data_IF_687450070744
#
_entry.id   IF_687450070744
#
_cell.length_a   1.000
_cell.length_b   1.000
_cell.length_c   1.000
_cell.angle_alpha   90.00
_cell.angle_beta   90.00
_cell.angle_gamma   90.00
#
_symmetry.space_group_name_H-M   'P 1'
#
loop_
_entity.id
_entity.type
_entity.pdbx_description
1 polymer ?
#
# COMPACT_ATOMS: atom_id res chain seq x y z
N UNK A 1 -24.84 -10.46 -20.75
CA UNK A 1 -23.66 -9.69 -20.63
C UNK A 1 -22.81 -9.92 -21.56
N UNK A 2 -21.86 -9.22 -21.76
CA UNK A 2 -21.10 -9.70 -22.63
C UNK A 2 -19.11 -10.13 -22.00
N UNK A 3 -18.97 -11.13 -22.31
CA UNK A 3 -17.97 -11.89 -21.95
C UNK A 3 -17.05 -11.60 -21.78
N UNK A 4 -16.42 -10.46 -22.49
CA UNK A 4 -15.09 -9.79 -22.34
C UNK A 4 -15.31 -8.76 -21.48
N UNK A 5 -16.33 -7.75 -21.28
CA UNK A 5 -16.50 -7.32 -19.99
C UNK A 5 -16.47 -7.55 -19.11
N UNK A 6 -17.37 -8.94 -18.80
CA UNK A 6 -17.08 -9.51 -17.33
C UNK A 6 -15.74 -9.95 -17.03
N UNK A 7 -15.07 -10.31 -18.00
CA UNK A 7 -13.42 -11.14 -17.66
C UNK A 7 -12.48 -10.00 -17.15
N UNK A 8 -13.02 -8.68 -18.04
CA UNK A 8 -12.14 -7.62 -18.15
C UNK A 8 -12.52 -6.73 -16.54
N UNK A 9 -13.78 -6.88 -16.20
CA UNK A 9 -14.21 -6.75 -14.66
C UNK A 9 -13.83 -7.57 -13.44
N UNK A 10 -14.14 -9.00 -13.87
CA UNK A 10 -13.08 -10.08 -13.23
C UNK A 10 -11.70 -9.56 -12.50
N UNK A 11 -10.83 -9.12 -13.50
CA UNK A 11 -9.81 -9.15 -13.83
C UNK A 11 -9.20 -7.64 -12.71
N UNK A 12 -10.40 -6.87 -13.45
CA UNK A 12 -9.77 -5.19 -12.30
C UNK A 12 -9.96 -5.44 -10.55
N UNK A 13 -11.08 -6.07 -10.54
CA UNK A 13 -11.27 -6.47 -9.08
C UNK A 13 -10.40 -7.40 -8.75
N UNK A 14 -9.89 -8.33 -9.11
CA UNK A 14 -8.64 -9.53 -9.03
C UNK A 14 -7.71 -8.31 -7.90
N UNK A 15 -7.06 -7.51 -9.18
CA UNK A 15 -6.33 -7.08 -9.20
C UNK A 15 -6.36 -5.80 -8.34
N UNK A 16 -7.13 -5.47 -8.20
CA UNK A 16 -7.92 -4.16 -7.02
C UNK A 16 -7.59 -5.29 -5.57
N UNK A 17 -8.19 -6.03 -5.51
CA UNK A 17 -8.35 -6.97 -3.90
C UNK A 17 -6.74 -7.61 -3.85
N UNK A 18 -6.15 -7.52 -5.13
CA UNK A 18 -4.62 -7.82 -4.58
C UNK A 18 -3.25 -6.57 -4.20
N UNK A 19 -3.96 -5.48 -4.91
CA UNK A 19 -3.40 -4.35 -4.53
C UNK A 19 -3.45 -4.18 -2.94
N UNK A 20 -5.15 -4.46 -2.72
CA UNK A 20 -4.93 -3.65 -1.11
C UNK A 20 -4.20 -4.38 -0.51
N UNK A 21 -4.35 -6.45 -0.73
CA UNK A 21 -3.89 -7.06 0.75
C UNK A 21 -2.23 -6.49 0.48
N UNK A 22 -1.88 -6.38 -0.70
CA UNK A 22 0.11 -6.07 -0.75
C UNK A 22 0.61 -4.90 -0.14
N UNK A 23 -1.02 -4.19 0.03
CA UNK A 23 -0.43 -2.34 0.31
C UNK A 23 -0.68 -2.74 1.77
N UNK A 24 -1.38 -3.52 2.57
CA UNK A 24 -1.41 -3.97 3.96
C UNK A 24 -0.06 -4.77 4.65
N UNK A 25 -0.19 -5.75 3.97
CA UNK A 25 1.68 -6.52 4.02
C UNK A 25 2.40 -5.94 3.77
N UNK A 26 2.83 -5.16 2.84
CA UNK A 26 4.01 -4.18 2.67
C UNK A 26 4.46 -3.18 3.81
N UNK A 27 3.11 -2.23 4.60
CA UNK A 27 3.45 -1.48 5.73
C UNK A 27 3.27 -2.24 6.41
N UNK A 28 2.92 -3.64 7.25
CA UNK A 28 3.17 -4.60 8.19
C UNK A 28 5.05 -5.02 8.10
N UNK A 29 5.29 -5.21 6.66
CA UNK A 29 7.02 -5.56 7.07
C UNK A 29 8.15 -4.53 7.48
N UNK A 30 7.35 -3.39 6.76
CA UNK A 30 8.57 -2.19 7.00
C UNK A 30 8.86 -1.93 8.51
N UNK A 31 9.78 -1.41 8.75
CA UNK A 31 10.81 -1.66 9.96
C UNK A 31 11.16 -0.15 9.95
N UNK A 32 10.00 0.77 10.72
CA UNK A 32 10.44 2.12 11.25
C UNK A 32 12.18 2.70 11.05
N UNK A 33 12.68 1.89 11.98
CA UNK A 33 14.22 2.33 12.23
C UNK A 33 15.03 2.01 10.62
N UNK A 34 13.98 1.20 9.64
CA UNK A 34 15.33 1.48 8.30
C UNK A 34 14.49 2.42 7.66
N UNK A 35 13.75 2.72 7.91
CA UNK A 35 12.84 4.05 6.93
C UNK A 35 13.36 5.76 7.26
N UNK A 36 13.26 5.91 8.89
CA UNK A 36 13.41 6.89 9.34
C UNK A 36 15.31 7.62 9.06
N UNK A 37 15.93 6.81 8.87
CA UNK A 37 16.80 7.30 8.26
C UNK A 37 17.06 7.93 6.30
N UNK A 38 16.06 7.01 6.15
CA UNK A 38 16.42 7.25 4.56
C UNK A 38 14.84 8.99 4.44
N UNK A 39 13.71 8.84 5.50
CA UNK A 39 13.61 9.96 5.29
C UNK A 39 14.18 11.44 5.59
N UNK A 40 15.20 10.83 7.09
CA UNK A 40 16.28 11.98 7.52
C UNK A 40 17.28 12.70 6.26
N UNK A 41 17.59 11.54 5.31
CA UNK A 41 18.30 11.78 4.22
C UNK A 41 17.27 12.44 3.10
N UNK A 42 16.32 12.84 3.51
CA UNK A 42 15.58 13.87 1.80
C UNK A 42 14.86 12.94 1.48
N UNK A 43 14.59 11.87 1.59
CA UNK A 43 13.98 11.01 1.00
C UNK A 43 12.70 11.32 0.90
N UNK A 44 11.88 11.85 -0.31
CA UNK A 44 10.09 11.78 -0.52
C UNK A 44 9.51 10.57 0.23
N UNK A 45 9.74 9.77 -0.66
CA UNK A 45 9.62 8.33 -0.39
C UNK A 45 9.15 7.70 1.30
N UNK A 46 10.32 7.99 1.36
CA UNK A 46 10.45 7.38 2.99
C UNK A 46 9.67 8.57 3.88
N UNK A 47 9.75 9.63 3.60
CA UNK A 47 8.96 10.60 4.71
C UNK A 47 7.27 10.32 4.17
N UNK A 48 7.06 9.61 3.09
CA UNK A 48 5.50 9.02 2.96
C UNK A 48 5.20 8.31 3.78
N UNK A 49 6.18 7.09 3.74
CA UNK A 49 6.11 5.64 4.28
C UNK A 49 5.93 5.72 5.82
N UNK A 50 6.71 6.88 6.33
CA UNK A 50 6.74 6.46 7.78
C UNK A 50 5.50 7.56 7.88
N UNK A 51 4.91 8.64 7.43
CA UNK A 51 3.81 9.45 7.48
C UNK A 51 2.76 8.34 7.56
N UNK A 52 2.41 7.00 6.91
CA UNK A 52 1.49 6.19 6.69
C UNK A 52 1.98 5.08 7.65
N UNK A 53 2.97 5.11 8.28
CA UNK A 53 2.90 3.87 9.18
C UNK A 53 2.75 4.68 10.99
N UNK A 54 3.00 5.84 10.87
CA UNK A 54 2.30 6.79 11.88
C UNK A 54 0.80 6.87 12.32
N UNK A 55 0.40 6.46 10.81
CA UNK A 55 -0.92 6.83 10.67
C UNK A 55 -2.03 5.81 10.06
N UNK A 56 -1.32 5.08 10.40
CA UNK A 56 -2.06 3.44 9.90
C UNK A 56 -3.38 3.19 10.96
N UNK A 57 -3.07 3.44 12.43
CA UNK A 57 -4.49 3.02 13.26
C UNK A 57 -5.62 3.93 12.85
N UNK A 58 -4.99 5.24 12.41
CA UNK A 58 -6.16 5.70 12.17
C UNK A 58 -6.85 5.37 10.60
N UNK A 59 -6.33 4.72 10.16
CA UNK A 59 -6.77 4.44 8.57
C UNK A 59 -7.79 3.00 8.39
N UNK A 60 -7.50 2.48 9.66
CA UNK A 60 -8.02 1.09 10.11
C UNK A 60 -8.85 0.82 10.68
N UNK A 61 -9.19 2.10 11.51
CA UNK A 61 -10.30 2.29 12.56
C UNK A 61 -11.78 2.49 11.89
#
# INVERSE_FOLDING_TARGET
MDSTLALTLAVVLLAANAFFVGAEFALISVRRSQIEPAALKGSRRARTTLWALEHLSAMMA
#
